data_IF_785030425429
#
_entry.id   IF_785030425429
#
_cell.length_a   1.000
_cell.length_b   1.000
_cell.length_c   1.000
_cell.angle_alpha   90.00
_cell.angle_beta   90.00
_cell.angle_gamma   90.00
#
_symmetry.space_group_name_H-M   'P 1'
#
loop_
_entity.id
_entity.type
_entity.pdbx_description
1 polymer ?
#
# COMPACT_ATOMS: atom_id res chain seq x y z
N UNK A 1 -9.32 23.80 -18.23
CA UNK A 1 -8.16 23.63 -19.04
C UNK A 1 -7.36 22.50 -18.49
N UNK A 2 -6.59 23.32 -17.05
CA UNK A 2 -6.07 22.10 -16.52
C UNK A 2 -6.32 21.07 -16.13
N UNK A 3 -7.60 20.51 -15.55
CA UNK A 3 -8.42 19.52 -15.39
C UNK A 3 -8.73 18.62 -16.43
N UNK A 4 -8.88 18.97 -17.85
CA UNK A 4 -9.09 18.24 -19.33
C UNK A 4 -7.88 17.64 -19.68
N UNK A 5 -6.73 19.02 -19.59
CA UNK A 5 -5.20 18.41 -19.76
C UNK A 5 -5.16 16.81 -18.77
N UNK A 6 -5.56 17.02 -17.83
CA UNK A 6 -4.84 15.63 -16.98
C UNK A 6 -5.99 14.94 -16.95
N UNK A 7 -6.71 14.62 -17.26
CA UNK A 7 -7.94 13.96 -17.43
C UNK A 7 -7.50 13.16 -19.03
N UNK A 8 -7.42 14.11 -20.12
CA UNK A 8 -7.19 13.34 -21.47
C UNK A 8 -5.51 12.40 -21.46
N UNK A 9 -4.94 13.18 -20.41
CA UNK A 9 -3.47 12.68 -20.21
C UNK A 9 -3.56 11.03 -19.59
N UNK A 10 -4.48 11.03 -18.26
CA UNK A 10 -4.65 9.71 -17.64
C UNK A 10 -5.49 8.85 -18.78
N UNK A 11 -6.58 9.02 -19.46
CA UNK A 11 -7.01 8.32 -20.17
C UNK A 11 -6.66 8.01 -21.65
N UNK A 12 -5.65 8.41 -22.43
CA UNK A 12 -5.00 8.79 -23.36
C UNK A 12 -6.07 8.43 -24.61
N UNK A 13 -6.86 8.92 -24.08
CA UNK A 13 -8.14 9.06 -25.09
C UNK A 13 -9.32 10.90 -24.74
N UNK A 14 -9.45 11.55 -26.10
CA UNK A 14 -9.88 12.76 -26.15
C UNK A 14 -11.31 12.19 -25.47
N UNK A 15 -12.24 11.29 -26.53
CA UNK A 15 -13.57 10.32 -26.39
C UNK A 15 -13.91 9.70 -24.55
N UNK A 16 -13.16 9.32 -24.35
CA UNK A 16 -13.17 9.23 -22.91
C UNK A 16 -13.19 10.23 -21.45
N UNK A 17 -12.30 11.19 -21.98
CA UNK A 17 -12.04 12.55 -21.29
C UNK A 17 -13.83 12.97 -21.61
N UNK A 18 -14.04 12.73 -22.64
CA UNK A 18 -15.42 13.58 -22.63
C UNK A 18 -16.53 12.89 -21.82
N UNK A 19 -16.52 11.78 -21.73
CA UNK A 19 -17.04 10.68 -20.57
C UNK A 19 -17.08 11.10 -19.37
N UNK A 20 -15.56 11.00 -18.95
CA UNK A 20 -15.39 11.27 -17.67
C UNK A 20 -15.73 12.41 -17.33
N UNK A 21 -15.44 13.92 -17.86
CA UNK A 21 -16.30 15.38 -17.70
C UNK A 21 -17.15 15.73 -17.92
N UNK A 22 -17.81 14.37 -18.20
CA UNK A 22 -19.31 14.99 -18.73
C UNK A 22 -19.47 16.24 -19.71
N UNK A 23 -18.34 16.09 -21.20
CA UNK A 23 -18.44 17.51 -21.59
C UNK A 23 -18.47 16.85 -23.23
N UNK A 24 -18.91 18.08 -23.87
CA UNK A 24 -18.49 16.79 -25.38
C UNK A 24 -17.14 16.73 -25.88
N UNK A 25 -16.76 15.92 -26.99
CA UNK A 25 -15.34 15.88 -27.42
C UNK A 25 -14.77 17.08 -28.24
N UNK A 26 -15.30 17.97 -28.79
CA UNK A 26 -14.93 19.15 -29.44
C UNK A 26 -14.72 19.77 -28.18
N UNK A 27 -15.75 20.30 -26.90
CA UNK A 27 -14.91 21.07 -26.06
C UNK A 27 -13.76 20.36 -25.40
N UNK A 28 -13.09 19.29 -25.08
CA UNK A 28 -12.24 18.86 -25.02
C UNK A 28 -11.76 19.08 -25.79
N UNK A 29 -11.02 19.27 -27.05
CA UNK A 29 -10.45 19.04 -27.93
C UNK A 29 -10.17 20.46 -28.14
N UNK A 30 -11.14 21.64 -28.00
CA UNK A 30 -10.88 23.36 -28.13
C UNK A 30 -9.79 23.23 -26.60
N UNK A 31 -10.07 22.63 -25.65
CA UNK A 31 -9.09 23.16 -24.59
C UNK A 31 -7.64 22.52 -24.43
N UNK A 32 -7.62 21.58 -25.31
CA UNK A 32 -6.63 20.92 -25.48
C UNK A 32 -5.59 21.71 -26.16
N UNK A 33 -6.36 22.27 -27.48
CA UNK A 33 -5.86 23.22 -28.64
C UNK A 33 -5.31 24.68 -27.79
N UNK A 34 -6.25 25.14 -26.90
CA UNK A 34 -6.00 26.18 -26.13
C UNK A 34 -4.25 26.13 -25.51
N UNK A 35 -4.53 24.93 -24.77
CA UNK A 35 -3.39 24.75 -24.00
C UNK A 35 -2.19 24.08 -25.20
N UNK A 36 -2.23 24.12 -25.88
CA UNK A 36 -0.94 23.74 -27.50
C UNK A 36 -0.47 25.24 -27.22
N UNK A 37 -1.00 26.22 -27.66
CA UNK A 37 -1.12 27.36 -28.16
C UNK A 37 -0.42 28.17 -27.06
N UNK A 38 -0.89 27.94 -25.39
CA UNK A 38 -0.38 28.84 -24.50
C UNK A 38 1.31 28.03 -24.06
N UNK A 39 1.60 26.77 -24.09
CA UNK A 39 2.28 26.06 -23.69
C UNK A 39 3.42 25.76 -24.88
N UNK A 40 3.21 25.83 -25.91
CA UNK A 40 3.96 25.67 -27.63
C UNK A 40 4.83 24.28 -27.75
N UNK A 41 3.51 23.31 -27.06
CA UNK A 41 4.08 22.59 -27.78
C UNK A 41 2.26 21.28 -27.99
N UNK A 42 2.87 20.21 -28.09
CA UNK A 42 1.49 19.46 -29.13
C UNK A 42 0.91 18.72 -28.20
N UNK A 43 1.58 18.45 -26.82
CA UNK A 43 0.98 17.61 -25.45
C UNK A 43 0.32 16.16 -25.85
N UNK A 44 -0.26 15.95 -26.65
CA UNK A 44 -0.36 14.65 -26.60
C UNK A 44 -0.75 14.68 -28.63
N UNK A 45 0.11 13.72 -29.29
CA UNK A 45 0.53 12.85 -30.40
C UNK A 45 -0.38 11.65 -30.93
N UNK A 46 -0.79 11.79 -32.05
CA UNK A 46 -1.30 10.45 -32.69
C UNK A 46 -0.78 9.09 -32.52
N UNK A 47 -0.69 8.31 -31.87
CA UNK A 47 -0.22 6.90 -32.03
C UNK A 47 -1.52 5.68 -31.99
N UNK A 48 -1.55 5.08 -33.61
CA UNK A 48 -2.76 4.07 -33.96
C UNK A 48 -3.76 4.73 -34.14
N UNK A 49 -4.74 3.69 -33.03
CA UNK A 49 -6.26 4.27 -32.78
C UNK A 49 -6.35 5.20 -31.67
N UNK A 50 -4.88 5.49 -30.92
CA UNK A 50 -5.35 6.46 -29.55
C UNK A 50 -4.47 7.71 -30.02
N UNK A 51 -4.08 8.67 -28.43
CA UNK A 51 -2.83 9.36 -28.50
C UNK A 51 -2.56 8.81 -27.12
N UNK A 52 -0.60 9.38 -27.06
CA UNK A 52 0.55 9.27 -26.58
C UNK A 52 0.90 10.61 -26.08
N UNK A 53 1.03 11.14 -24.22
CA UNK A 53 1.60 12.11 -24.11
C UNK A 53 3.13 12.51 -24.88
N UNK A 54 3.58 13.97 -25.12
CA UNK A 54 4.48 14.41 -25.65
C UNK A 54 5.70 14.07 -24.11
N UNK A 55 7.23 14.63 -24.31
CA UNK A 55 8.02 14.20 -22.90
C UNK A 55 7.70 15.75 -22.59
N UNK A 56 7.15 16.65 -22.75
CA UNK A 56 6.62 18.05 -22.20
C UNK A 56 5.00 17.39 -21.41
N UNK A 57 4.52 16.98 -22.10
CA UNK A 57 3.13 16.39 -21.74
C UNK A 57 3.49 15.33 -20.05
N UNK A 58 4.23 14.70 -20.48
CA UNK A 58 4.54 14.02 -18.98
C UNK A 58 5.16 14.55 -17.86
N UNK A 59 6.28 15.81 -18.39
CA UNK A 59 7.01 16.58 -17.17
C UNK A 59 5.86 17.49 -16.61
N UNK A 60 4.75 18.05 -17.61
CA UNK A 60 4.03 18.84 -16.92
C UNK A 60 2.72 18.32 -15.93
N UNK A 61 2.18 16.83 -16.13
CA UNK A 61 1.39 15.95 -15.49
C UNK A 61 1.70 15.62 -13.98
N UNK A 62 2.59 15.76 -13.85
CA UNK A 62 2.70 16.03 -11.98
C UNK A 62 2.46 17.55 -11.22
N UNK A 63 2.82 18.14 -12.17
CA UNK A 63 2.78 19.56 -11.87
C UNK A 63 1.25 20.35 -11.75
N UNK A 64 0.69 19.90 -13.10
CA UNK A 64 -0.71 20.12 -13.14
C UNK A 64 -1.61 19.50 -11.84
N UNK A 65 -1.51 18.48 -11.59
CA UNK A 65 -1.98 17.57 -10.51
C UNK A 65 -1.88 18.08 -9.36
N UNK A 66 -0.52 18.75 -8.98
CA UNK A 66 -0.48 19.21 -7.58
C UNK A 66 -1.14 21.09 -7.84
N UNK A 67 -1.22 21.51 -8.80
CA UNK A 67 -1.95 22.85 -8.77
C UNK A 67 -3.09 22.60 -8.79
N UNK A 68 -4.04 21.75 -9.08
CA UNK A 68 -5.25 21.17 -9.11
C UNK A 68 -5.93 20.59 -7.75
N UNK A 69 -4.80 19.91 -7.12
CA UNK A 69 -4.93 19.56 -5.68
C UNK A 69 -5.02 21.06 -4.31
N UNK A 70 -3.87 21.86 -5.06
CA UNK A 70 -3.70 23.16 -3.68
C UNK A 70 -4.90 24.09 -4.26
N UNK A 71 -5.51 24.13 -5.34
CA UNK A 71 -7.13 25.03 -5.81
C UNK A 71 -8.11 24.03 -5.04
N UNK A 72 -8.21 22.53 -4.65
CA UNK A 72 -8.91 21.80 -4.14
C UNK A 72 -9.44 22.30 -2.83
N UNK A 73 -8.02 22.56 -2.18
CA UNK A 73 -6.91 22.65 -0.88
C UNK A 73 -8.27 24.18 -0.46
N UNK A 74 -8.26 24.81 -1.27
CA UNK A 74 -8.71 26.32 -0.93
C UNK A 74 -10.27 26.59 -1.49
N UNK A 75 -10.96 25.52 -1.90
CA UNK A 75 -12.18 25.29 -1.70
C UNK A 75 -12.71 24.61 -0.63
N UNK A 76 -12.19 23.94 -0.26
CA UNK A 76 -12.44 23.20 1.02
C UNK A 76 -12.73 24.05 2.30
N UNK A 77 -13.32 24.68 2.47
CA UNK A 77 -13.92 25.65 3.29
C UNK A 77 -15.17 24.68 4.13
N UNK A 78 -15.93 23.85 3.22
CA UNK A 78 -16.93 23.52 3.71
C UNK A 78 -17.14 21.81 4.53
N UNK A 79 -17.95 21.50 4.79
CA UNK A 79 -18.37 20.12 5.23
C UNK A 79 -17.75 19.27 4.18
N UNK A 80 -16.67 18.67 4.47
CA UNK A 80 -16.33 17.13 3.28
C UNK A 80 -17.05 16.43 3.67
N UNK A 81 -18.32 15.97 2.00
CA UNK A 81 -18.64 14.81 1.88
C UNK A 81 -18.53 13.68 1.26
N UNK A 82 -17.91 12.57 1.54
CA UNK A 82 -17.23 11.85 0.48
C UNK A 82 -18.01 11.17 -0.41
N UNK A 83 -19.66 11.14 0.29
CA UNK A 83 -20.32 10.42 -1.13
C UNK A 83 -20.63 11.34 -2.90
N UNK A 84 -20.25 13.05 -2.29
CA UNK A 84 -20.58 12.91 -3.55
C UNK A 84 -19.08 13.63 -4.11
N UNK A 85 -17.88 13.44 -3.37
CA UNK A 85 -16.55 13.64 -4.13
C UNK A 85 -16.57 12.74 -4.91
N UNK A 86 -15.88 13.57 -6.07
CA UNK A 86 -16.07 12.63 -7.37
C UNK A 86 -14.93 11.47 -7.65
N UNK A 87 -13.85 11.78 -6.78
CA UNK A 87 -12.48 11.30 -7.02
C UNK A 87 -12.87 9.81 -6.26
N UNK A 88 -12.16 9.06 -6.62
CA UNK A 88 -11.72 7.52 -6.09
C UNK A 88 -10.83 7.73 -4.59
N UNK A 89 -11.06 7.00 -3.48
CA UNK A 89 -9.89 6.50 -2.91
C UNK A 89 -8.85 5.70 -3.36
N UNK A 90 -7.98 5.95 -3.16
CA UNK A 90 -6.50 4.59 -3.52
C UNK A 90 -5.35 4.98 -2.60
N UNK A 91 -5.29 3.63 -2.14
CA UNK A 91 -5.17 3.34 -0.65
C UNK A 91 -4.15 1.89 -1.29
N UNK A 92 -2.59 2.62 -1.08
CA UNK A 92 -1.61 1.48 -1.58
C UNK A 92 -1.25 0.62 -0.43
N UNK A 93 -0.47 -0.23 -1.12
CA UNK A 93 -0.80 -1.91 0.13
C UNK A 93 1.53 -2.22 -0.35
N UNK A 94 2.11 -2.14 0.96
CA UNK A 94 3.25 -3.01 0.36
C UNK A 94 2.99 -4.74 0.11
N UNK A 95 3.45 -5.18 -0.49
CA UNK A 95 3.53 -6.75 -0.62
C UNK A 95 3.51 -7.47 1.17
N UNK A 96 3.90 -6.47 2.03
CA UNK A 96 3.90 -6.85 3.25
C UNK A 96 2.71 -7.08 4.17
N UNK A 97 1.82 -6.35 3.34
CA UNK A 97 0.62 -6.23 4.76
C UNK A 97 -0.17 -7.37 4.17
N UNK A 98 -0.78 -8.08 5.18
CA UNK A 98 -1.27 -9.34 4.83
C UNK A 98 -2.97 -8.81 5.49
N UNK A 99 -3.74 -9.82 4.99
CA UNK A 99 -5.19 -9.03 4.51
C UNK A 99 -5.97 -9.11 5.95
N UNK A 100 -5.53 -8.92 7.01
CA UNK A 100 -6.54 -8.62 8.19
C UNK A 100 -7.49 -7.41 7.94
N UNK A 101 -6.13 -6.67 8.03
CA UNK A 101 -6.27 -5.00 8.14
C UNK A 101 -6.87 -4.40 6.53
N UNK A 102 -6.68 -5.08 5.51
CA UNK A 102 -7.32 -4.91 4.49
C UNK A 102 -8.89 -4.99 4.52
N UNK A 103 -9.08 -6.57 4.83
CA UNK A 103 -10.40 -6.57 5.03
C UNK A 103 -11.32 -6.00 5.69
N UNK A 104 -10.56 -5.42 7.15
CA UNK A 104 -11.59 -4.48 7.85
C UNK A 104 -11.28 -2.73 7.14
N UNK A 105 -10.20 -2.31 7.09
CA UNK A 105 -10.40 -1.28 6.23
C UNK A 105 -11.60 -1.21 5.13
N UNK A 106 -11.71 -2.04 4.24
CA UNK A 106 -12.39 -2.27 2.94
C UNK A 106 -14.24 -1.98 3.47
N UNK A 107 -13.76 -3.53 4.61
CA UNK A 107 -15.54 -3.61 5.11
C UNK A 107 -15.99 -1.75 5.81
N UNK A 108 -15.29 -1.27 6.48
CA UNK A 108 -15.47 0.02 7.04
C UNK A 108 -15.84 1.01 6.03
N UNK A 109 -15.00 0.93 4.96
CA UNK A 109 -15.08 1.81 3.52
C UNK A 109 -16.08 1.88 2.96
N UNK A 110 -16.58 0.57 2.42
CA UNK A 110 -17.39 0.17 1.79
C UNK A 110 -19.24 0.54 2.73
N UNK A 111 -19.27 0.50 3.55
CA UNK A 111 -20.78 0.53 4.41
C UNK A 111 -20.72 2.05 4.45
N UNK A 112 -19.74 3.15 4.99
CA UNK A 112 -19.69 4.40 4.70
C UNK A 112 -19.88 4.62 3.08
N UNK A 113 -19.74 3.85 2.02
CA UNK A 113 -19.59 3.81 0.89
C UNK A 113 -19.67 3.20 -0.29
N UNK A 114 -20.83 2.91 -0.45
CA UNK A 114 -21.18 1.48 -0.90
C UNK A 114 -20.99 2.14 -2.59
N UNK A 115 -21.42 2.79 -3.14
CA UNK A 115 -21.11 3.26 -4.29
C UNK A 115 -19.27 3.40 -4.69
N UNK A 116 -18.84 4.36 -4.18
CA UNK A 116 -17.48 5.02 -4.31
C UNK A 116 -16.89 3.90 -4.84
N UNK A 117 -15.85 4.28 -5.60
CA UNK A 117 -14.57 3.58 -6.38
C UNK A 117 -13.59 3.47 -5.33
N UNK A 118 -13.43 2.59 -4.52
CA UNK A 118 -12.25 2.41 -4.59
C UNK A 118 -11.07 1.33 -4.66
N UNK A 119 -9.78 1.99 -4.89
CA UNK A 119 -8.65 1.39 -5.54
C UNK A 119 -7.63 1.23 -4.23
N UNK A 120 -7.49 -0.53 -4.77
CA UNK A 120 -6.16 -1.04 -3.33
C UNK A 120 -5.28 -0.82 -4.74
N UNK A 121 -4.10 -0.67 -4.45
CA UNK A 121 -3.05 -0.40 -5.46
C UNK A 121 -1.81 -1.05 -4.73
N UNK A 122 -1.18 -2.05 -5.17
CA UNK A 122 -0.09 -2.99 -4.92
C UNK A 122 1.18 -2.04 -5.51
N UNK A 123 2.07 -1.87 -4.81
CA UNK A 123 3.21 -0.95 -4.39
C UNK A 123 4.25 -1.76 -5.25
N UNK A 124 4.26 -2.67 -5.55
CA UNK A 124 5.23 -3.80 -6.05
C UNK A 124 6.46 -3.06 -5.78
N UNK A 125 7.32 -3.00 -7.25
CA UNK A 125 8.98 -2.55 -7.18
C UNK A 125 9.12 -1.14 -6.26
N UNK A 126 8.13 -0.02 -6.76
CA UNK A 126 8.10 1.17 -6.30
C UNK A 126 8.54 1.12 -4.53
N UNK A 127 9.50 1.88 -4.21
CA UNK A 127 10.52 1.95 -3.37
C UNK A 127 10.04 3.23 -2.55
N UNK A 128 9.81 4.29 -3.47
CA UNK A 128 9.71 5.72 -2.85
C UNK A 128 8.08 5.81 -2.93
N UNK A 129 7.31 5.97 -2.29
CA UNK A 129 6.29 6.32 -1.39
C UNK A 129 6.05 7.55 -1.76
N UNK A 130 7.00 8.82 -1.34
CA UNK A 130 7.08 10.70 -1.42
C UNK A 130 6.08 11.14 -1.94
N UNK A 131 6.89 10.70 -3.51
CA UNK A 131 6.48 11.31 -4.91
C UNK A 131 5.06 10.87 -4.99
N UNK A 132 4.26 9.53 -4.36
CA UNK A 132 3.38 9.29 -4.83
C UNK A 132 1.91 9.72 -4.05
N UNK A 133 2.11 9.91 -3.12
CA UNK A 133 1.97 10.44 -1.89
C UNK A 133 1.39 12.27 -2.24
N UNK A 134 2.52 12.67 -2.47
CA UNK A 134 2.87 14.22 -2.48
C UNK A 134 2.04 14.93 -3.80
N UNK A 135 2.07 13.98 -5.07
CA UNK A 135 1.35 13.78 -6.38
C UNK A 135 -0.14 13.45 -6.30
N UNK A 136 -0.32 12.93 -5.35
CA UNK A 136 -1.78 12.52 -4.79
C UNK A 136 -2.37 11.10 -5.93
N UNK A 137 -1.55 10.38 -6.19
CA UNK A 137 -1.25 9.31 -6.85
C UNK A 137 -2.04 7.79 -5.89
N UNK A 138 -2.22 8.15 -5.03
CA UNK A 138 -2.11 7.25 -3.86
C UNK A 138 -2.71 8.34 -2.67
N UNK A 139 -3.45 8.28 -1.69
CA UNK A 139 -3.99 8.82 -0.36
C UNK A 139 -2.98 8.35 0.35
N UNK A 140 -3.16 7.30 0.79
CA UNK A 140 -2.65 6.73 2.11
C UNK A 140 -2.14 5.75 1.42
N UNK A 141 -0.79 5.18 2.54
CA UNK A 141 0.33 3.55 1.95
C UNK A 141 -0.13 3.08 3.53
N UNK A 142 -0.61 1.44 3.08
CA UNK A 142 -0.20 0.97 4.20
C UNK A 142 1.23 0.13 4.03
N UNK A 143 2.22 -0.01 5.02
CA UNK A 143 3.40 -0.43 4.98
C UNK A 143 4.12 -0.91 5.60
N UNK A 144 4.90 -1.84 6.24
CA UNK A 144 5.92 -2.23 6.72
C UNK A 144 6.90 -0.98 7.76
N UNK A 145 6.57 -0.37 8.78
CA UNK A 145 7.41 0.93 8.59
C UNK A 145 9.17 0.78 8.85
N UNK A 146 9.76 1.59 8.25
CA UNK A 146 10.93 1.78 7.70
C UNK A 146 11.92 2.38 9.02
N UNK A 147 13.13 2.04 8.79
CA UNK A 147 14.22 2.93 10.52
C UNK A 147 13.60 4.06 10.20
N UNK A 148 13.75 4.72 9.37
CA UNK A 148 13.15 6.66 8.98
C UNK A 148 11.62 6.68 8.02
N UNK A 149 11.33 7.93 8.42
CA UNK A 149 10.55 8.88 7.31
C UNK A 149 11.33 10.16 6.93
N UNK A 150 10.70 10.53 5.71
CA UNK A 150 11.09 11.55 5.27
C UNK A 150 9.89 12.73 6.33
N UNK A 151 10.71 14.10 6.71
CA UNK A 151 10.01 14.97 7.27
C UNK A 151 8.81 15.68 6.39
N UNK A 152 8.37 14.99 5.46
CA UNK A 152 7.35 15.46 4.84
C UNK A 152 6.40 14.24 4.61
N UNK A 153 6.35 13.71 5.14
CA UNK A 153 5.59 11.89 5.36
C UNK A 153 5.48 11.79 6.96
N UNK A 154 3.54 11.96 7.39
CA UNK A 154 3.46 11.48 8.21
C UNK A 154 3.08 9.90 8.34
N UNK A 155 3.08 9.48 10.08
CA UNK A 155 2.29 8.11 9.60
C UNK A 155 1.19 8.21 11.02
N UNK A 156 1.11 6.79 10.89
CA UNK A 156 0.04 6.41 12.15
C UNK A 156 -0.06 4.81 12.55
N UNK A 157 0.74 4.52 13.21
CA UNK A 157 0.90 2.84 13.75
C UNK A 157 -0.55 2.30 13.65
N UNK A 158 -0.42 1.18 12.68
CA UNK A 158 -1.74 0.21 12.77
C UNK A 158 -1.73 -0.46 13.46
N UNK A 159 -0.64 -1.42 13.73
CA UNK A 159 -0.40 -3.28 14.00
C UNK A 159 0.67 -3.29 14.40
N UNK A 160 0.85 -4.19 15.49
CA UNK A 160 2.34 -4.78 15.01
C UNK A 160 2.24 -6.85 14.99
N UNK A 161 3.21 -6.99 14.41
CA UNK A 161 3.43 -8.65 14.23
C UNK A 161 4.85 -9.34 14.55
N UNK A 162 4.55 -10.05 15.00
CA UNK A 162 6.08 -10.95 15.14
C UNK A 162 6.45 -11.65 13.68
N UNK A 163 7.33 -12.02 13.54
CA UNK A 163 8.00 -13.37 12.70
C UNK A 163 7.84 -14.73 13.03
N UNK A 164 7.24 -15.86 12.26
CA UNK A 164 7.55 -16.72 12.75
C UNK A 164 7.90 -17.80 11.11
N UNK A 165 8.24 -19.15 11.08
CA UNK A 165 9.00 -19.68 10.21
C UNK A 165 8.22 -21.04 10.22
N UNK A 166 7.23 -20.87 8.21
CA UNK A 166 6.66 -21.66 7.81
C UNK A 166 6.80 -22.99 6.78
N UNK A 167 6.56 -23.93 7.40
CA UNK A 167 6.82 -24.83 6.44
C UNK A 167 5.67 -26.28 6.03
N UNK A 168 5.90 -26.69 5.06
CA UNK A 168 4.93 -28.02 5.15
C UNK A 168 5.34 -28.86 6.10
N UNK A 169 4.04 -29.90 7.06
CA UNK A 169 4.41 -30.27 8.01
C UNK A 169 4.00 -32.01 7.30
N UNK A 170 3.97 -31.76 6.26
CA UNK A 170 3.85 -33.48 5.31
C UNK A 170 4.99 -33.55 4.91
N UNK A 171 6.46 -33.20 4.96
CA UNK A 171 7.52 -33.12 4.54
C UNK A 171 8.59 -32.79 5.72
N UNK A 172 8.27 -32.04 6.68
CA UNK A 172 9.42 -31.41 7.69
C UNK A 172 8.53 -31.66 9.07
N UNK A 173 9.35 -31.41 9.93
CA UNK A 173 9.20 -30.94 11.39
C UNK A 173 9.16 -29.15 11.44
N UNK A 174 8.80 -28.76 12.85
CA UNK A 174 9.25 -27.50 13.04
C UNK A 174 10.63 -27.27 12.85
N UNK A 175 10.80 -25.90 13.36
CA UNK A 175 12.13 -25.44 12.82
C UNK A 175 12.58 -25.40 14.63
N UNK A 176 13.42 -26.22 15.24
CA UNK A 176 13.99 -26.32 16.96
C UNK A 176 14.64 -25.35 17.54
N UNK A 177 15.66 -25.35 16.18
CA UNK A 177 17.29 -24.01 16.91
C UNK A 177 17.33 -23.01 15.47
N UNK A 178 18.53 -22.38 15.80
CA UNK A 178 19.05 -21.73 15.02
C UNK A 178 19.70 -22.63 13.58
N UNK A 179 20.73 -23.29 13.80
CA UNK A 179 21.54 -24.46 13.47
C UNK A 179 20.23 -24.99 11.99
N UNK A 180 19.37 -25.59 12.71
CA UNK A 180 18.22 -26.09 11.72
C UNK A 180 17.56 -25.00 10.82
N UNK A 181 17.54 -23.90 11.34
CA UNK A 181 16.83 -22.87 10.31
C UNK A 181 18.00 -22.38 9.24
N UNK A 182 19.36 -22.47 9.90
CA UNK A 182 20.51 -22.04 8.73
C UNK A 182 20.83 -23.29 7.71
N UNK A 183 20.68 -24.35 8.13
CA UNK A 183 20.84 -25.41 7.10
C UNK A 183 19.77 -25.71 6.23
N UNK A 184 18.60 -24.96 6.25
CA UNK A 184 17.73 -25.32 5.82
C UNK A 184 17.46 -24.57 4.23
N UNK A 185 16.91 -24.81 3.27
CA UNK A 185 16.91 -23.99 1.99
C UNK A 185 15.46 -22.92 2.77
N UNK A 186 15.37 -22.24 2.19
CA UNK A 186 14.57 -20.67 2.57
C UNK A 186 13.89 -20.44 0.93
N UNK A 187 12.36 -19.57 1.00
CA UNK A 187 11.56 -19.45 -0.01
C UNK A 187 11.59 -17.95 0.26
N UNK A 188 11.43 -17.19 -0.05
CA UNK A 188 10.96 -15.49 0.29
C UNK A 188 10.16 -15.17 -0.99
N UNK A 189 9.44 -13.90 -0.70
CA UNK A 189 8.80 -12.99 -1.46
C UNK A 189 9.75 -12.20 -1.50
N UNK A 190 9.90 -11.76 -3.03
CA UNK A 190 11.17 -11.12 -3.75
C UNK A 190 10.95 -10.04 -3.34
N UNK A 191 11.60 -8.84 -3.48
CA UNK A 191 11.27 -7.35 -3.50
C UNK A 191 12.43 -6.13 -4.38
N UNK A 192 12.09 -7.03 -5.88
CA UNK A 192 12.79 -6.26 -6.63
C UNK A 192 14.59 -6.68 -6.57
N UNK A 193 15.79 -5.99 -7.55
CA UNK A 193 16.92 -6.16 -7.55
C UNK A 193 17.20 -5.34 -6.31
N UNK A 194 18.44 -6.02 -5.91
CA UNK A 194 19.29 -5.14 -4.59
C UNK A 194 18.20 -4.78 -3.08
N UNK A 195 17.27 -5.11 -3.10
CA UNK A 195 16.49 -4.93 -2.08
C UNK A 195 16.36 -5.38 -0.70
N UNK A 196 17.21 -5.61 0.34
CA UNK A 196 17.06 -6.82 1.54
C UNK A 196 15.03 -6.10 2.34
N UNK A 197 15.07 -7.32 3.08
CA UNK A 197 13.88 -6.81 3.22
C UNK A 197 14.03 -6.61 4.99
N UNK A 198 13.45 -6.05 5.77
CA UNK A 198 13.76 -5.82 6.92
C UNK A 198 14.49 -6.79 7.72
N UNK A 199 13.61 -8.24 7.22
CA UNK A 199 14.02 -9.44 8.49
C UNK A 199 15.49 -9.54 7.31
N UNK A 200 15.65 -9.76 6.16
CA UNK A 200 17.34 -10.22 6.02
C UNK A 200 18.22 -9.07 6.86
N UNK A 201 17.92 -7.67 6.81
CA UNK A 201 18.88 -6.34 7.53
C UNK A 201 18.39 -6.98 8.99
N UNK A 202 17.93 -7.47 9.86
CA UNK A 202 17.86 -8.14 10.95
C UNK A 202 18.72 -9.20 11.06
N UNK A 203 18.52 -10.06 10.16
CA UNK A 203 19.18 -11.30 10.35
C UNK A 203 20.58 -10.93 10.05
N UNK A 204 21.05 -10.12 9.06
CA UNK A 204 22.58 -9.92 9.22
C UNK A 204 23.26 -9.19 9.89
N UNK A 205 22.49 -8.45 11.00
CA UNK A 205 22.83 -7.71 12.10
C UNK A 205 23.41 -8.71 13.19
N UNK A 206 22.46 -9.85 13.33
CA UNK A 206 22.59 -10.98 14.03
C UNK A 206 23.86 -11.92 13.28
N UNK A 207 24.56 -11.47 12.99
CA UNK A 207 25.19 -12.79 11.13
C UNK A 207 24.70 -13.96 11.13
N UNK A 208 23.22 -14.12 10.90
CA UNK A 208 22.36 -15.25 10.80
C UNK A 208 22.56 -14.96 9.20
N UNK A 209 22.55 -16.08 8.77
CA UNK A 209 22.69 -16.85 7.12
C UNK A 209 21.68 -17.61 6.61
N UNK A 210 20.99 -17.29 5.94
CA UNK A 210 20.23 -18.57 5.20
C UNK A 210 20.32 -18.26 3.59
N UNK A 211 19.98 -19.62 3.34
CA UNK A 211 20.04 -20.19 1.63
C UNK A 211 18.90 -19.66 1.16
N UNK A 212 18.50 -19.10 0.68
CA UNK A 212 17.84 -18.29 -0.26
C UNK A 212 17.96 -19.18 -1.84
N UNK A 213 16.64 -20.21 -1.94
CA UNK A 213 16.95 -21.02 -3.05
C UNK A 213 15.74 -20.47 -4.50
N UNK A 214 14.44 -20.08 -3.65
CA UNK A 214 13.12 -19.71 -4.45
C UNK A 214 12.67 -18.00 -3.78
N UNK A 215 12.50 -17.25 -4.94
CA UNK A 215 11.88 -15.98 -4.85
C UNK A 215 10.41 -15.98 -5.59
N UNK A 216 9.53 -15.83 -4.94
CA UNK A 216 8.54 -15.48 -5.55
C UNK A 216 7.57 -14.04 -5.36
N UNK A 217 7.15 -13.70 -6.49
CA UNK A 217 6.54 -11.81 -5.87
C UNK A 217 5.75 -11.93 -5.27
N UNK A 218 4.90 -12.77 -4.68
CA UNK A 218 3.50 -12.12 -4.03
C UNK A 218 3.32 -13.63 -2.66
N UNK A 219 2.69 -13.51 -1.69
CA UNK A 219 2.11 -14.76 -0.78
C UNK A 219 2.06 -15.75 -1.22
N UNK A 220 0.87 -15.50 -1.96
CA UNK A 220 0.10 -16.89 -2.79
C UNK A 220 1.17 -17.80 -3.37
N UNK A 221 1.88 -17.23 -4.43
CA UNK A 221 2.84 -18.12 -5.08
C UNK A 221 3.43 -18.93 -3.79
N UNK A 222 4.09 -18.39 -2.56
CA UNK A 222 4.87 -18.88 -1.53
C UNK A 222 4.47 -19.87 -1.60
N UNK A 223 3.25 -19.57 -0.23
CA UNK A 223 2.34 -20.49 -0.31
C UNK A 223 2.42 -21.84 -1.05
N UNK A 224 2.02 -21.78 -2.17
CA UNK A 224 1.97 -22.68 -3.19
C UNK A 224 3.18 -23.30 -3.56
N UNK A 225 4.02 -22.78 -3.87
CA UNK A 225 5.34 -23.50 -4.24
C UNK A 225 6.06 -24.46 -3.10
N UNK A 226 5.58 -23.46 -1.20
CA UNK A 226 6.46 -24.25 -0.39
C UNK A 226 5.83 -25.34 -0.11
N UNK A 227 4.85 -25.93 -1.11
CA UNK A 227 3.70 -27.39 -0.45
C UNK A 227 4.69 -28.16 -0.98
N UNK A 228 4.60 -29.36 -0.66
CA UNK A 228 5.50 -30.79 -1.02
C UNK A 228 6.91 -30.42 -0.83
N UNK A 229 7.45 -29.39 -0.37
CA UNK A 229 8.76 -29.43 -0.35
C UNK A 229 9.49 -28.37 0.85
N UNK A 230 10.66 -29.56 1.44
CA UNK A 230 11.59 -29.17 3.10
C UNK A 230 12.01 -27.40 3.31
N UNK A 231 11.90 -27.03 2.37
CA UNK A 231 11.86 -25.49 2.24
C UNK A 231 11.09 -24.44 3.67
N UNK A 232 11.83 -23.89 4.01
CA UNK A 232 11.26 -22.64 4.92
C UNK A 232 10.92 -21.53 4.30
N UNK A 233 9.92 -20.44 4.94
CA UNK A 233 9.57 -19.63 4.81
C UNK A 233 9.33 -18.73 6.00
N UNK A 234 10.38 -17.51 6.13
CA UNK A 234 9.84 -16.74 7.54
C UNK A 234 8.77 -15.53 6.72
N UNK A 235 7.67 -15.34 7.66
CA UNK A 235 6.67 -14.31 7.81
C UNK A 235 6.04 -14.14 8.74
N UNK A 236 5.59 -12.97 8.70
CA UNK A 236 4.49 -12.21 9.74
C UNK A 236 3.79 -13.60 10.26
N UNK A 237 3.63 -13.60 11.64
CA UNK A 237 2.75 -14.45 12.13
C UNK A 237 1.08 -14.76 11.47
N UNK A 238 0.76 -13.76 11.37
CA UNK A 238 -0.87 -13.32 10.84
C UNK A 238 -0.55 -14.22 9.63
N UNK A 239 0.00 -14.24 8.37
CA UNK A 239 0.30 -15.09 7.33
C UNK A 239 -0.59 -16.75 7.54
N UNK A 240 -0.40 -16.84 9.56
CA UNK A 240 -1.32 -18.25 9.36
C UNK A 240 -2.04 -18.07 9.46
N UNK A 241 -3.06 -17.46 8.93
CA UNK A 241 -4.57 -17.64 8.77
C UNK A 241 -4.81 -17.35 7.11
N UNK A 242 -3.72 -17.44 6.70
CA UNK A 242 -4.03 -17.79 5.06
C UNK A 242 -3.02 -19.25 4.44
N UNK A 243 -2.82 -19.89 5.64
CA UNK A 243 -2.10 -21.06 5.28
C UNK A 243 -2.51 -22.40 6.24
N UNK A 244 -3.81 -21.72 6.73
CA UNK A 244 -4.71 -22.90 7.48
C UNK A 244 -4.61 -24.13 6.88
N UNK A 245 -4.93 -24.80 7.53
CA UNK A 245 -4.97 -26.37 6.81
C UNK A 245 -3.87 -26.92 5.69
N UNK A 246 -2.81 -25.78 5.27
CA UNK A 246 -1.74 -26.13 4.38
C UNK A 246 -0.06 -25.85 4.71
N UNK A 247 0.13 -25.07 5.99
CA UNK A 247 0.89 -25.02 6.42
C UNK A 247 1.24 -24.78 7.56
N UNK A 248 2.36 -25.58 8.12
CA UNK A 248 2.48 -25.27 9.58
C UNK A 248 3.78 -23.97 9.81
N UNK A 249 3.50 -23.47 11.03
CA UNK A 249 4.62 -22.40 11.50
C UNK A 249 5.15 -22.85 13.22
N UNK A 250 6.35 -22.83 13.02
CA UNK A 250 6.70 -22.55 14.37
C UNK A 250 7.86 -21.49 14.89
N UNK A 251 7.42 -20.82 16.12
CA UNK A 251 8.43 -19.68 16.67
C UNK A 251 9.70 -19.86 15.95
N UNK A 252 10.26 -18.09 15.86
CA UNK A 252 11.13 -17.76 15.24
C UNK A 252 12.38 -17.97 16.17
N UNK A 253 13.23 -18.86 15.52
CA UNK A 253 14.46 -19.75 16.53
C UNK A 253 15.38 -18.74 17.23
N UNK A 254 15.01 -17.31 17.06
CA UNK A 254 15.62 -16.04 18.28
C UNK A 254 14.73 -14.80 17.90
N UNK A 255 15.36 -14.63 19.35
CA UNK A 255 14.23 -13.14 19.29
C UNK A 255 14.26 -11.60 18.19
N UNK A 256 13.32 -11.45 17.37
CA UNK A 256 13.40 -10.22 16.89
C UNK A 256 12.58 -9.40 16.71
N UNK A 257 12.98 -8.15 16.53
CA UNK A 257 11.65 -7.11 16.86
C UNK A 257 10.38 -7.22 16.03
N UNK A 258 9.31 -6.98 16.90
CA UNK A 258 7.97 -7.05 16.52
C UNK A 258 8.25 -5.82 14.96
N UNK A 259 7.54 -6.60 13.55
CA UNK A 259 7.48 -6.22 12.79
C UNK A 259 5.71 -4.86 13.19
N UNK A 260 6.25 -3.34 12.96
CA UNK A 260 5.29 -2.57 13.13
C UNK A 260 5.13 -1.92 11.38
N UNK A 261 3.59 -1.87 11.38
CA UNK A 261 2.59 -1.34 10.15
C UNK A 261 2.18 -0.34 10.38
N UNK A 262 2.11 0.91 9.48
CA UNK A 262 1.87 1.87 9.34
C UNK A 262 0.90 2.18 8.32
N UNK A 263 0.28 3.41 8.50
CA UNK A 263 -0.84 4.33 7.93
C UNK A 263 0.38 5.68 7.44
N UNK A 264 0.73 5.80 6.31
CA UNK A 264 1.39 6.23 5.73
C UNK A 264 1.04 7.45 4.90
N UNK A 265 0.89 9.19 5.03
CA UNK A 265 0.58 9.92 4.42
C UNK A 265 1.15 11.73 3.77
N UNK A 266 1.34 11.96 3.04
CA UNK A 266 2.37 13.19 3.18
C UNK A 266 1.28 14.50 4.03
N UNK A 267 2.51 15.16 4.54
CA UNK A 267 2.02 16.22 5.42
C UNK A 267 1.44 17.08 4.59
N UNK A 268 1.75 17.77 3.62
CA UNK A 268 0.98 18.91 2.85
C UNK A 268 -0.24 18.49 2.68
N UNK A 269 -1.05 17.56 2.86
CA UNK A 269 -2.68 16.67 2.82
C UNK A 269 -3.39 16.74 4.41
N UNK A 270 -2.38 16.97 5.79
CA UNK A 270 -2.53 16.37 7.17
C UNK A 270 -4.14 17.47 7.30
N UNK A 271 -4.07 18.30 6.68
CA UNK A 271 -5.72 19.48 7.01
C UNK A 271 -6.37 19.49 5.87
N UNK A 272 -6.61 18.50 5.20
CA UNK A 272 -7.24 17.98 3.83
C UNK A 272 -8.31 17.32 4.68
N UNK A 273 -9.65 17.63 4.39
CA UNK A 273 -10.84 17.02 5.36
C UNK A 273 -11.29 15.75 4.33
N UNK A 274 -10.95 15.75 3.42
CA UNK A 274 -10.84 14.26 2.60
C UNK A 274 -10.03 13.05 3.32
N UNK A 275 -8.64 13.87 3.45
CA UNK A 275 -7.77 12.62 3.86
C UNK A 275 -8.21 12.49 5.70
N UNK A 276 -8.52 13.67 6.63
CA UNK A 276 -9.02 13.39 7.74
C UNK A 276 -10.48 12.30 7.66
N UNK A 277 -11.18 12.67 6.60
CA UNK A 277 -11.79 11.68 6.89
C UNK A 277 -11.69 10.30 6.83
N UNK A 278 -10.86 9.91 5.66
CA UNK A 278 -10.12 8.56 5.46
C UNK A 278 -8.78 8.04 6.57
N UNK A 279 -8.39 8.58 6.98
CA UNK A 279 -8.02 8.56 8.44
C UNK A 279 -8.82 7.87 9.47
N UNK A 280 -9.78 9.01 10.35
CA UNK A 280 -10.71 8.69 10.83
C UNK A 280 -11.37 7.12 10.50
N UNK A 281 -12.00 7.07 9.40
CA UNK A 281 -12.50 6.27 9.40
C UNK A 281 -12.26 4.94 9.09
N UNK A 282 -10.56 4.85 8.86
CA UNK A 282 -10.07 3.78 9.05
C UNK A 282 -9.29 3.64 10.72
N UNK A 283 -9.03 4.41 11.08
CA UNK A 283 -8.65 4.09 12.64
C UNK A 283 -9.69 3.76 13.45
N UNK A 284 -11.31 4.33 13.23
CA UNK A 284 -12.19 3.54 14.25
C UNK A 284 -12.68 2.39 13.40
N UNK A 285 -12.22 2.04 12.40
CA UNK A 285 -12.62 0.69 11.51
C UNK A 285 -11.40 -0.31 12.78
N UNK A 286 -9.66 0.13 12.33
CA UNK A 286 -9.12 -0.77 13.31
C UNK A 286 -9.24 -1.10 15.08
N UNK A 287 -9.63 0.29 15.57
CA UNK A 287 -9.70 0.24 17.09
C UNK A 287 -10.84 -0.29 17.53
N UNK A 288 -12.24 -1.10 16.43
CA UNK A 288 -13.23 -2.01 16.89
C UNK A 288 -12.61 -3.13 17.05
N UNK A 289 -11.16 -3.53 16.22
CA UNK A 289 -11.46 -4.90 15.93
C UNK A 289 -9.96 -5.06 17.15
N UNK A 290 -9.57 -4.04 18.01
CA UNK A 290 -9.01 -4.81 19.24
C UNK A 290 -9.83 -5.02 20.16
N UNK A 291 -10.54 -4.78 20.42
CA UNK A 291 -11.89 -5.22 21.31
C UNK A 291 -13.06 -6.36 21.06
N UNK A 292 -12.42 -7.08 19.74
CA UNK A 292 -13.53 -7.91 19.65
C UNK A 292 -12.66 -9.02 19.54
N UNK A 293 -11.27 -9.35 19.76
CA UNK A 293 -10.72 -10.60 19.87
C UNK A 293 -10.28 -10.59 21.19
N UNK A 294 -10.49 -11.96 21.71
CA UNK A 294 -9.67 -12.68 23.14
C UNK A 294 -8.58 -13.04 22.77
N UNK A 295 -7.25 -12.52 23.50
CA UNK A 295 -6.40 -13.02 23.16
C UNK A 295 -5.99 -14.37 23.74
N UNK A 296 -5.90 -15.58 22.94
CA UNK A 296 -5.89 -16.79 23.17
C UNK A 296 -4.40 -17.07 23.58
N UNK A 297 -3.14 -16.27 23.68
CA UNK A 297 -2.30 -16.09 24.81
C UNK A 297 -2.01 -15.44 25.64
N UNK A 298 -2.02 -16.29 26.64
CA UNK A 298 -2.30 -15.91 28.70
C UNK A 298 -0.91 -14.79 28.75
N UNK A 299 -1.52 -14.19 29.08
CA UNK A 299 -0.29 -13.40 30.11
C UNK A 299 -1.53 -11.98 30.34
N UNK A 300 -2.40 -12.21 31.50
CA UNK A 300 -2.66 -11.65 32.08
C UNK A 300 -1.63 -10.62 33.02
N UNK A 301 -1.21 -9.41 32.77
CA UNK A 301 -0.06 -8.50 33.23
C UNK A 301 -0.60 -6.96 32.69
N UNK A 302 -1.10 -6.88 32.68
CA UNK A 302 -1.40 -4.84 32.86
C UNK A 302 -2.44 -4.55 32.75
N UNK A 303 -3.24 -4.56 34.16
CA UNK A 303 -4.09 -3.52 34.55
C UNK A 303 -3.84 -3.20 35.64
N UNK A 304 -2.55 -2.41 35.76
CA UNK A 304 -2.36 -1.82 37.05
C UNK A 304 -1.61 -0.82 36.45
N UNK A 305 -1.70 0.52 36.15
CA UNK A 305 -1.21 1.90 36.05
C UNK A 305 -1.89 2.92 35.10
N UNK A 306 -3.37 3.11 35.45
CA UNK A 306 -4.17 4.29 35.40
C UNK A 306 -4.66 4.28 36.50
N UNK A 307 -4.36 5.17 37.91
CA UNK A 307 -4.77 6.04 38.74
C UNK A 307 -3.84 6.17 39.92
N UNK A 308 -3.44 7.36 39.28
CA UNK A 308 -2.37 8.35 40.34
C UNK A 308 -2.22 9.49 39.44
#
# INVERSE_FOLDING_TARGET
MLRVFLTVYDEKSVSRAADVLNSSQSTISHNIEKLRGLLGDALFVQSGRGIVPSARADALAPKVRRILIEMEGLADQGIYDPITDPDPFIIALSSSVLDGELQTIYTALRASLPQKHLIFRDLGKQTQIEPLLETRQVDVVLTLRPRSYSNTLCHMALSQDTMRVFYDPKVRGPVESIADYCSASHATVAFGQGRKSVLQTELEALAIHRRIILGVPNLWMLIRLLQGTDMLASLPARAARNTEGILASSTFPVELPPNQYDLVWHRRFSNSARLQWLLMTIETALSHRGQSQPDETGHDTLRMLWNE
#
